data_IF_347370130392
#
_entry.id   IF_347370130392
#
_cell.length_a   1.000
_cell.length_b   1.000
_cell.length_c   1.000
_cell.angle_alpha   90.00
_cell.angle_beta   90.00
_cell.angle_gamma   90.00
#
_symmetry.space_group_name_H-M   'P 1'
#
loop_
_entity.id
_entity.type
_entity.pdbx_description
1 polymer ?
#
# COMPACT_ATOMS: atom_id res chain seq x y z
N UNK A 1 -11.46 -33.28 -24.25
CA UNK A 1 -10.65 -33.00 -22.79
C UNK A 1 -11.37 -32.97 -22.15
N UNK A 2 -11.14 -33.06 -20.87
CA UNK A 2 -12.28 -33.12 -19.42
C UNK A 2 -12.22 -31.31 -19.11
N UNK A 3 -13.71 -31.26 -19.04
CA UNK A 3 -14.08 -29.74 -18.77
C UNK A 3 -13.36 -29.01 -17.56
N UNK A 4 -13.20 -27.90 -17.52
CA UNK A 4 -12.15 -26.46 -16.53
C UNK A 4 -13.12 -26.40 -15.46
N UNK A 5 -14.26 -27.57 -14.99
CA UNK A 5 -15.16 -26.70 -14.02
C UNK A 5 -15.62 -28.47 -12.63
N UNK A 6 -14.89 -29.08 -12.72
CA UNK A 6 -15.15 -29.74 -11.32
C UNK A 6 -14.22 -29.37 -10.56
N UNK A 7 -14.43 -27.60 -10.01
CA UNK A 7 -14.05 -27.51 -9.00
C UNK A 7 -15.01 -28.10 -7.35
N UNK A 8 -13.75 -28.64 -7.26
CA UNK A 8 -13.75 -30.06 -6.20
C UNK A 8 -14.11 -28.83 -4.98
N UNK A 9 -15.40 -28.83 -4.34
CA UNK A 9 -15.75 -28.07 -2.87
C UNK A 9 -13.99 -28.33 -1.85
N UNK A 10 -13.57 -27.64 -1.39
CA UNK A 10 -12.51 -27.66 -0.73
C UNK A 10 -13.26 -28.20 0.50
N UNK A 11 -12.61 -29.31 0.92
CA UNK A 11 -13.36 -30.14 2.16
C UNK A 11 -13.26 -29.50 3.69
N UNK A 12 -14.28 -29.14 3.71
CA UNK A 12 -14.22 -28.44 5.49
C UNK A 12 -13.57 -28.60 6.42
N UNK A 13 -13.21 -29.91 6.70
CA UNK A 13 -12.24 -30.51 7.21
C UNK A 13 -10.66 -30.05 7.69
N UNK A 14 -10.54 -30.26 6.29
CA UNK A 14 -9.21 -29.64 5.51
C UNK A 14 -8.89 -28.59 5.78
N UNK A 15 -10.09 -27.45 5.51
CA UNK A 15 -10.39 -25.70 5.44
C UNK A 15 -9.88 -25.50 7.48
N UNK A 16 -10.86 -26.02 8.35
CA UNK A 16 -10.83 -26.23 9.69
C UNK A 16 -9.74 -26.13 10.52
N UNK A 17 -8.94 -27.38 9.82
CA UNK A 17 -7.41 -27.49 10.17
C UNK A 17 -6.21 -27.06 9.75
N UNK A 18 -6.41 -26.46 8.45
CA UNK A 18 -5.55 -25.22 7.69
C UNK A 18 -5.53 -23.95 8.80
N UNK A 19 -6.44 -23.70 8.81
CA UNK A 19 -6.91 -22.74 9.75
C UNK A 19 -6.66 -22.23 11.23
N UNK A 20 -6.39 -23.40 12.28
CA UNK A 20 -5.70 -23.46 13.48
C UNK A 20 -4.46 -23.80 13.44
N UNK A 21 -3.49 -24.30 12.10
CA UNK A 21 -2.06 -23.88 12.19
C UNK A 21 -1.74 -22.51 12.34
N UNK A 22 -0.56 -22.71 12.69
CA UNK A 22 0.04 -21.47 13.09
C UNK A 22 0.46 -20.59 11.67
N UNK A 23 -0.36 -19.25 11.20
CA UNK A 23 0.26 -18.95 9.76
C UNK A 23 1.33 -18.36 10.39
N UNK A 24 2.48 -18.72 9.77
CA UNK A 24 3.48 -17.73 9.15
C UNK A 24 3.50 -16.20 8.91
N UNK A 25 2.75 -15.09 9.73
CA UNK A 25 2.78 -13.78 8.73
C UNK A 25 3.81 -13.59 8.37
N UNK A 26 3.69 -13.08 6.90
CA UNK A 26 4.94 -12.35 6.50
C UNK A 26 5.79 -11.06 7.46
N UNK A 27 6.53 -11.37 7.79
CA UNK A 27 7.82 -10.48 8.23
C UNK A 27 7.23 -8.91 7.44
N UNK A 28 7.60 -8.03 8.21
CA UNK A 28 7.87 -6.84 7.30
C UNK A 28 8.95 -6.63 6.83
N UNK A 29 10.31 -7.40 6.97
CA UNK A 29 11.49 -8.08 5.75
C UNK A 29 10.75 -9.11 4.56
N UNK A 30 9.99 -10.06 4.74
CA UNK A 30 9.90 -10.75 3.87
C UNK A 30 8.64 -10.65 2.96
N UNK A 31 8.45 -8.53 3.01
CA UNK A 31 7.16 -7.76 2.30
C UNK A 31 8.23 -7.44 1.36
N UNK A 32 8.21 -7.68 -0.21
CA UNK A 32 8.55 -6.57 -0.96
C UNK A 32 8.93 -5.33 -0.61
N UNK A 33 9.84 -4.69 -1.34
CA UNK A 33 10.11 -3.33 -0.54
C UNK A 33 9.52 -2.25 -1.22
N UNK A 34 7.98 -2.25 -0.12
CA UNK A 34 7.18 -1.39 -1.00
C UNK A 34 7.56 0.19 -1.60
N UNK A 35 9.14 0.28 -1.28
CA UNK A 35 9.34 1.52 -1.10
C UNK A 35 10.94 2.05 -1.58
N UNK A 36 11.53 0.79 -2.19
CA UNK A 36 12.64 0.76 -2.41
C UNK A 36 12.92 1.02 -4.17
N UNK A 37 11.57 1.41 -4.65
CA UNK A 37 11.47 1.90 -6.17
C UNK A 37 11.32 3.34 -6.48
N UNK A 38 11.63 4.58 -5.90
CA UNK A 38 11.87 5.63 -5.98
C UNK A 38 10.56 6.71 -6.12
N UNK A 39 9.29 6.42 -5.66
CA UNK A 39 8.07 6.90 -5.88
C UNK A 39 8.17 8.00 -4.27
N UNK A 40 8.83 7.71 -3.49
CA UNK A 40 8.12 8.37 -1.66
C UNK A 40 8.80 10.00 -1.61
N UNK A 41 10.52 9.94 -1.99
CA UNK A 41 11.57 10.57 -1.89
C UNK A 41 11.26 12.34 -2.60
N UNK A 42 10.90 11.90 -3.70
CA UNK A 42 10.72 13.35 -4.61
C UNK A 42 8.68 13.86 -4.31
N UNK A 43 7.93 12.76 -3.92
CA UNK A 43 6.38 12.93 -3.11
C UNK A 43 6.59 14.02 -1.41
N UNK A 44 7.73 13.82 -0.85
CA UNK A 44 8.40 14.79 -0.10
C UNK A 44 9.03 16.55 -0.29
N UNK A 45 9.24 16.25 -1.54
CA UNK A 45 9.72 17.38 -2.52
C UNK A 45 8.49 18.23 -2.84
N UNK A 46 7.49 17.24 -3.40
CA UNK A 46 6.49 17.96 -3.76
C UNK A 46 5.79 18.91 -2.80
N UNK A 47 5.36 17.79 -1.85
CA UNK A 47 4.64 18.33 -0.49
C UNK A 47 5.42 19.90 0.27
N UNK A 48 6.74 20.20 0.27
CA UNK A 48 7.80 20.97 0.56
C UNK A 48 7.11 22.53 0.06
N UNK A 49 7.26 21.98 -1.52
CA UNK A 49 7.08 22.77 -2.78
C UNK A 49 5.80 23.34 -2.32
N UNK A 50 4.55 22.98 -2.62
CA UNK A 50 3.54 23.16 -2.20
C UNK A 50 2.97 24.02 -1.35
N UNK A 51 3.73 23.56 0.07
CA UNK A 51 3.36 24.57 1.41
C UNK A 51 3.68 25.91 1.43
N UNK A 52 5.50 25.52 0.82
CA UNK A 52 5.96 26.91 0.41
C UNK A 52 5.20 28.51 -0.59
N UNK A 53 4.78 27.25 -1.34
CA UNK A 53 3.65 28.40 -2.59
C UNK A 53 2.15 28.93 -2.01
N UNK A 54 2.35 27.88 -1.33
CA UNK A 54 0.68 28.60 -0.47
C UNK A 54 0.83 29.70 0.50
N UNK A 55 1.97 29.79 2.00
CA UNK A 55 2.97 30.47 2.12
C UNK A 55 2.87 31.92 1.56
N UNK A 56 3.55 31.91 0.38
CA UNK A 56 3.63 32.98 -0.53
C UNK A 56 2.28 33.51 -0.89
N UNK A 57 1.38 32.88 -1.67
CA UNK A 57 0.36 33.58 -1.82
C UNK A 57 -0.27 33.95 -0.96
N UNK A 58 -0.67 33.69 0.22
CA UNK A 58 -1.01 34.38 1.24
C UNK A 58 -0.43 35.45 1.86
N UNK A 59 1.64 35.56 1.91
CA UNK A 59 1.87 37.10 2.19
C UNK A 59 1.75 37.52 0.89
N UNK A 60 1.35 37.79 -0.26
CA UNK A 60 1.53 38.06 -1.09
C UNK A 60 0.27 39.22 -1.48
N UNK A 61 -0.99 38.37 -0.95
CA UNK A 61 -2.43 38.73 -0.90
C UNK A 61 -2.21 39.44 -0.09
N UNK A 62 -1.90 39.50 1.31
CA UNK A 62 -2.09 40.32 2.18
C UNK A 62 -1.69 41.30 2.59
N UNK A 63 -0.15 41.16 1.35
CA UNK A 63 0.72 42.80 1.19
C UNK A 63 0.11 43.90 -0.19
N UNK A 64 -1.23 43.63 -0.70
CA UNK A 64 -1.80 44.05 -1.64
C UNK A 64 -2.60 44.88 -1.77
N UNK A 65 -3.17 44.67 0.12
CA UNK A 65 -3.92 45.69 0.50
C UNK A 65 -3.93 46.38 1.07
#
# INVERSE_FOLDING_TARGET
>A
MPNERQRLEPDADAVEKWERLPHNKPSKDALPPMTSGGGAGWLKWMIILFAIAVIVGLIVERGSF
#
